data_IF_085591368687
#
_entry.id   IF_085591368687
#
_cell.length_a   1.000
_cell.length_b   1.000
_cell.length_c   1.000
_cell.angle_alpha   90.00
_cell.angle_beta   90.00
_cell.angle_gamma   90.00
#
_symmetry.space_group_name_H-M   'P 1'
#
loop_
_entity.id
_entity.type
_entity.pdbx_description
1 polymer ?
#
# COMPACT_ATOMS: atom_id res chain seq x y z
N UNK A 1 -13.53 1.59 13.91
CA UNK A 1 -12.65 0.42 13.97
C UNK A 1 -11.30 0.62 13.21
N UNK A 2 -10.44 0.31 13.82
CA UNK A 2 -8.69 0.60 13.30
C UNK A 2 -8.21 -0.36 12.65
N UNK A 3 -7.73 -0.43 11.52
CA UNK A 3 -7.35 -1.67 10.72
C UNK A 3 -5.68 -1.40 10.25
N UNK A 4 -4.76 -2.20 10.42
CA UNK A 4 -3.78 -2.03 10.19
C UNK A 4 -3.64 -3.17 8.51
N UNK A 5 -2.78 -2.18 7.55
CA UNK A 5 -2.38 -2.25 6.62
C UNK A 5 -0.94 -2.14 6.90
N UNK A 6 0.17 -3.39 6.34
CA UNK A 6 1.59 -2.90 5.70
C UNK A 6 2.08 -2.30 4.76
N UNK A 7 2.97 -1.42 4.94
CA UNK A 7 3.26 -0.36 4.09
C UNK A 7 4.02 -1.02 3.06
N UNK A 8 4.91 -2.11 2.98
CA UNK A 8 5.69 -2.69 1.88
C UNK A 8 5.11 -3.82 0.90
N UNK A 9 4.15 -4.08 1.14
CA UNK A 9 3.59 -4.47 0.08
C UNK A 9 3.91 -4.89 -1.22
N UNK A 10 4.08 -6.26 -1.91
CA UNK A 10 4.26 -5.97 -3.28
C UNK A 10 4.00 -7.14 -3.85
N UNK A 11 4.46 -6.80 -5.58
CA UNK A 11 3.65 -8.05 -6.61
C UNK A 11 2.48 -7.77 -7.56
N UNK A 12 1.63 -6.84 -6.75
CA UNK A 12 0.26 -6.47 -7.06
C UNK A 12 0.00 -5.26 -7.19
N UNK A 13 -0.22 -4.66 -8.45
CA UNK A 13 -0.27 -3.15 -8.74
C UNK A 13 -1.91 -2.81 -9.08
N UNK A 14 -2.68 -2.26 -8.74
CA UNK A 14 -4.02 -1.97 -9.43
C UNK A 14 -5.29 -3.08 -9.60
N UNK A 15 -4.70 -4.34 -8.78
CA UNK A 15 -5.43 -5.52 -8.92
C UNK A 15 -4.71 -6.40 -10.48
N UNK A 16 -3.66 -6.33 -10.95
CA UNK A 16 -2.61 -6.74 -11.82
C UNK A 16 -1.42 -7.25 -10.76
N UNK A 17 -1.25 -8.62 -11.31
CA UNK A 17 -0.13 -9.33 -10.58
C UNK A 17 0.98 -9.05 -11.44
N UNK A 18 1.93 -8.71 -10.77
CA UNK A 18 3.31 -8.44 -11.28
C UNK A 18 4.73 -9.20 -10.69
N UNK A 19 4.19 -10.21 -10.19
CA UNK A 19 5.33 -11.29 -9.82
C UNK A 19 6.29 -11.60 -11.30
N UNK A 20 5.50 -11.61 -12.43
CA UNK A 20 6.33 -11.52 -13.81
C UNK A 20 7.48 -11.27 -13.79
N UNK A 21 7.59 -9.86 -13.56
CA UNK A 21 8.77 -8.80 -13.56
C UNK A 21 9.98 -8.77 -12.34
N UNK A 22 9.68 -9.85 -11.51
CA UNK A 22 10.65 -9.97 -10.54
C UNK A 22 11.87 -11.05 -11.11
N UNK A 23 12.98 -11.05 -11.40
CA UNK A 23 14.10 -11.63 -11.31
C UNK A 23 13.99 -13.09 -10.59
N UNK A 24 14.65 -13.89 -11.35
CA UNK A 24 14.41 -15.90 -10.74
C UNK A 24 14.77 -15.05 -9.50
N UNK A 25 13.75 -16.19 -8.35
CA UNK A 25 14.21 -15.81 -6.78
C UNK A 25 13.89 -15.02 -6.07
N UNK A 26 13.78 -13.48 -6.50
CA UNK A 26 13.67 -12.69 -5.90
C UNK A 26 11.95 -12.20 -5.45
N UNK A 27 10.97 -12.77 -6.04
CA UNK A 27 9.44 -12.99 -5.78
C UNK A 27 9.66 -12.77 -4.07
N UNK A 28 8.42 -11.47 -3.56
CA UNK A 28 8.32 -11.19 -2.61
C UNK A 28 7.53 -12.97 -1.34
N UNK A 29 7.86 -12.73 -0.56
CA UNK A 29 7.05 -14.26 0.15
C UNK A 29 5.56 -14.08 0.59
N UNK A 30 5.19 -12.40 0.86
CA UNK A 30 3.65 -12.49 0.91
C UNK A 30 3.66 -11.13 -0.39
N UNK A 31 2.42 -11.49 -0.89
CA UNK A 31 1.92 -10.97 -2.10
C UNK A 31 1.25 -10.01 -1.69
N UNK A 32 0.98 -8.16 -2.28
CA UNK A 32 -0.39 -7.71 -1.92
C UNK A 32 -0.10 -6.28 -2.59
N UNK A 33 -0.66 -5.26 -2.44
CA UNK A 33 -0.75 -4.29 -2.44
C UNK A 33 -0.52 -3.36 -1.57
N UNK A 34 0.38 -2.38 -2.11
CA UNK A 34 1.07 -0.99 -1.47
C UNK A 34 0.03 -0.06 -0.96
N UNK A 35 0.31 -0.10 0.95
CA UNK A 35 -0.38 0.67 1.75
C UNK A 35 -0.98 1.75 0.84
N UNK A 36 0.56 2.92 0.34
CA UNK A 36 0.60 3.92 -0.60
C UNK A 36 -0.32 4.77 -0.98
N UNK A 37 -1.25 3.24 -2.19
CA UNK A 37 -2.81 3.19 -3.12
C UNK A 37 -3.63 4.01 -2.07
N UNK A 38 -3.92 3.85 -0.93
CA UNK A 38 -5.04 4.40 -0.18
C UNK A 38 -4.84 5.26 0.91
N UNK A 39 -3.63 5.48 1.25
CA UNK A 39 -3.43 6.84 1.94
C UNK A 39 -3.57 8.04 1.26
N UNK A 40 -3.95 9.04 2.03
CA UNK A 40 -3.80 10.42 1.69
C UNK A 40 -2.91 11.57 1.09
N UNK A 41 -2.65 11.71 0.14
CA UNK A 41 -1.60 12.84 -0.11
C UNK A 41 -1.43 13.84 0.25
N UNK A 42 -1.90 14.12 1.81
CA UNK A 42 -2.11 14.80 2.38
C UNK A 42 -0.70 15.13 3.19
N UNK A 43 -0.27 16.80 3.65
CA UNK A 43 0.68 17.36 3.71
C UNK A 43 0.55 18.33 5.03
N UNK A 44 1.36 18.07 5.98
CA UNK A 44 1.28 19.08 7.13
C UNK A 44 2.28 20.39 6.36
N UNK A 45 1.00 21.51 6.39
CA UNK A 45 1.39 22.77 5.95
C UNK A 45 2.58 23.71 6.06
N UNK A 46 3.18 23.11 7.77
CA UNK A 46 4.18 24.34 8.32
C UNK A 46 5.41 23.25 7.84
N UNK A 47 5.39 22.16 8.43
CA UNK A 47 6.59 21.21 7.97
C UNK A 47 7.11 20.38 6.43
N UNK A 48 5.84 20.62 5.80
CA UNK A 48 5.81 19.46 4.47
C UNK A 48 5.49 18.33 5.04
N UNK A 49 5.47 17.62 6.17
CA UNK A 49 5.34 15.89 6.76
C UNK A 49 4.21 15.51 5.99
N UNK A 50 4.45 14.27 5.53
CA UNK A 50 3.18 13.55 4.62
C UNK A 50 2.68 13.15 5.76
N UNK A 51 1.23 12.92 5.35
CA UNK A 51 0.11 12.95 6.34
C UNK A 51 -0.19 11.33 5.87
N UNK A 52 0.21 10.16 6.50
CA UNK A 52 0.34 8.79 5.86
C UNK A 52 -0.10 7.88 7.02
N UNK A 53 -0.60 8.90 8.43
CA UNK A 53 -1.32 7.81 9.09
C UNK A 53 -2.71 7.96 9.33
N UNK A 54 -3.54 8.69 8.96
CA UNK A 54 -4.98 9.24 8.73
C UNK A 54 -5.64 9.32 7.69
N UNK A 55 -6.49 8.44 7.39
CA UNK A 55 -6.64 7.97 6.43
C UNK A 55 -8.21 7.04 6.57
N UNK A 56 -9.46 7.54 5.79
CA UNK A 56 -10.66 6.74 6.11
C UNK A 56 -11.13 5.73 4.96
N UNK A 57 -10.87 4.59 5.30
CA UNK A 57 -11.18 3.52 3.78
C UNK A 57 -12.30 2.41 4.00
N UNK A 58 -12.60 2.22 3.22
CA UNK A 58 -14.28 1.60 3.06
C UNK A 58 -13.78 0.09 2.87
N UNK A 59 -14.05 -1.42 3.45
CA UNK A 59 -13.46 -2.71 4.01
C UNK A 59 -14.84 -3.41 3.03
N UNK A 60 -14.52 -3.95 2.04
CA UNK A 60 -15.75 -4.77 1.56
C UNK A 60 -14.60 -6.25 1.71
N UNK A 61 -15.76 -7.21 1.53
CA UNK A 61 -14.96 -8.61 1.36
C UNK A 61 -15.34 -8.87 -0.47
N UNK A 62 -14.04 -9.41 -0.47
CA UNK A 62 -13.36 -9.65 -1.75
C UNK A 62 -14.47 -10.42 -2.84
#
# INVERSE_FOLDING_TARGET
>A
KSVFLPQNFSGWWSGEDLTHRYPTGTAPYAMGENSGQVTSYGFDQQTACPEVNCSLVRIERA
#
